data_IF_178484434419
#
_entry.id   IF_178484434419
#
_cell.length_a   1.000
_cell.length_b   1.000
_cell.length_c   1.000
_cell.angle_alpha   90.00
_cell.angle_beta   90.00
_cell.angle_gamma   90.00
#
_symmetry.space_group_name_H-M   'P 1'
#
loop_
_entity.id
_entity.type
_entity.pdbx_description
1 polymer ?
#
# COMPACT_ATOMS: atom_id res chain seq x y z
N UNK A 1 -15.81 16.74 -14.99
CA UNK A 1 -14.54 15.64 -14.77
C UNK A 1 -14.73 15.01 -12.93
N UNK A 2 -15.73 14.07 -12.50
CA UNK A 2 -15.38 14.16 -10.83
C UNK A 2 -13.73 13.20 -10.80
N UNK A 3 -13.57 14.16 -9.76
CA UNK A 3 -12.20 13.50 -9.26
C UNK A 3 -12.07 12.15 -8.99
N UNK A 4 -11.58 11.20 -9.34
CA UNK A 4 -11.63 9.96 -9.03
C UNK A 4 -11.22 9.77 -7.27
N UNK A 5 -11.49 9.22 -5.98
CA UNK A 5 -11.27 9.29 -4.97
C UNK A 5 -9.57 8.49 -4.56
N UNK A 6 -8.69 9.11 -4.03
CA UNK A 6 -7.80 8.02 -4.15
C UNK A 6 -7.59 7.28 -2.86
N UNK A 7 -7.32 6.24 -2.80
CA UNK A 7 -7.56 5.57 -1.27
C UNK A 7 -5.90 5.72 -0.32
N UNK A 8 -6.08 5.93 0.90
CA UNK A 8 -4.93 5.99 1.62
C UNK A 8 -5.11 5.42 3.07
N UNK A 9 -4.14 5.33 3.67
CA UNK A 9 -4.33 5.22 5.11
C UNK A 9 -4.95 6.09 5.90
N UNK A 10 -5.86 5.85 6.36
CA UNK A 10 -7.07 7.21 7.47
C UNK A 10 -7.51 6.53 8.44
N UNK A 11 -8.02 7.28 9.17
CA UNK A 11 -8.68 7.04 10.17
C UNK A 11 -10.16 8.12 10.42
N UNK A 12 -11.22 7.55 10.33
CA UNK A 12 -12.21 8.61 10.40
C UNK A 12 -13.21 8.70 11.37
N UNK A 13 -12.50 8.00 12.32
CA UNK A 13 -13.25 7.66 13.53
C UNK A 13 -12.39 7.38 15.28
N UNK A 14 -12.88 8.68 15.31
CA UNK A 14 -12.11 8.88 17.17
C UNK A 14 -12.49 7.86 17.79
N UNK A 15 -13.24 6.96 17.61
CA UNK A 15 -12.95 6.07 18.85
C UNK A 15 -11.87 4.41 18.66
N UNK A 16 -11.33 5.19 17.18
CA UNK A 16 -10.01 4.09 16.79
C UNK A 16 -8.86 4.79 16.99
N UNK A 17 -7.88 3.84 17.15
CA UNK A 17 -6.34 4.69 17.78
C UNK A 17 -5.55 3.81 17.46
N UNK A 18 -4.29 3.90 17.47
CA UNK A 18 -2.92 2.87 17.41
C UNK A 18 -3.13 1.90 15.91
N UNK A 19 -3.73 2.66 15.09
CA UNK A 19 -3.62 1.95 13.56
C UNK A 19 -2.79 1.73 13.31
N UNK A 20 -1.79 0.42 12.81
CA UNK A 20 -0.81 -0.02 12.20
C UNK A 20 -1.18 -0.99 11.16
N UNK A 21 -0.20 -0.52 9.99
CA UNK A 21 -0.61 -1.61 8.50
C UNK A 21 0.65 -1.77 8.45
N UNK A 22 1.50 -3.30 8.74
CA UNK A 22 2.79 -4.01 8.54
C UNK A 22 3.06 -5.05 8.08
N UNK A 23 3.95 -5.85 7.59
CA UNK A 23 4.11 -7.26 7.44
C UNK A 23 4.25 -7.81 9.08
N UNK A 24 3.29 -9.01 9.24
CA UNK A 24 2.75 -9.76 10.29
C UNK A 24 4.63 -10.53 10.81
N UNK A 25 4.78 -9.95 12.11
CA UNK A 25 5.90 -10.58 12.90
C UNK A 25 7.24 -9.48 12.47
N UNK A 26 7.17 -8.59 12.27
CA UNK A 26 8.12 -7.74 11.97
C UNK A 26 7.45 -6.24 12.98
N UNK A 27 8.22 -5.21 13.09
CA UNK A 27 8.38 -4.10 14.62
C UNK A 27 7.75 -2.85 13.31
N UNK A 28 8.79 -2.87 12.42
CA UNK A 28 8.37 -1.97 11.46
C UNK A 28 8.74 -2.53 9.92
N UNK A 29 7.75 -2.54 8.94
CA UNK A 29 8.00 -2.43 7.74
C UNK A 29 7.47 -1.95 6.90
N UNK A 30 7.88 -1.63 5.61
CA UNK A 30 6.82 -1.24 4.63
C UNK A 30 5.63 -2.19 4.14
N UNK A 31 4.26 -1.88 4.13
CA UNK A 31 3.44 -2.39 3.86
C UNK A 31 3.01 -3.17 2.68
N UNK A 32 3.85 -3.95 2.17
CA UNK A 32 3.79 -4.88 0.81
C UNK A 32 4.31 -6.20 1.05
N UNK A 33 3.29 -7.70 0.77
CA UNK A 33 3.99 -8.79 0.49
C UNK A 33 4.07 -9.36 -0.53
N UNK A 34 4.69 -10.35 -1.16
CA UNK A 34 4.50 -11.04 -2.58
C UNK A 34 3.34 -11.85 -2.66
N UNK A 35 2.52 -11.99 -4.19
CA UNK A 35 1.84 -12.40 -4.53
C UNK A 35 1.85 -14.21 -4.16
N UNK A 36 0.95 -14.61 -3.55
CA UNK A 36 1.17 -15.87 -3.17
C UNK A 36 2.64 -16.42 -2.61
N UNK A 37 3.03 -15.77 -1.94
CA UNK A 37 4.39 -15.83 -0.76
C UNK A 37 3.72 -16.43 0.61
N UNK A 38 4.62 -16.37 1.87
CA UNK A 38 3.95 -16.63 2.94
C UNK A 38 3.88 -15.44 3.90
N UNK A 39 3.87 -14.57 3.41
CA UNK A 39 4.12 -13.73 4.29
C UNK A 39 2.32 -12.77 4.31
N UNK A 40 2.38 -12.37 5.60
CA UNK A 40 0.74 -11.97 5.54
C UNK A 40 1.28 -10.31 5.77
N UNK A 41 0.36 -9.38 5.79
CA UNK A 41 0.08 -8.05 6.36
C UNK A 41 -1.05 -8.07 7.70
N UNK A 42 -0.31 -7.72 8.30
CA UNK A 42 -0.80 -7.18 9.92
C UNK A 42 -1.39 -5.87 9.71
N UNK A 43 -2.76 -6.08 9.81
CA UNK A 43 -3.15 -4.49 10.40
C UNK A 43 -4.07 -4.58 11.51
N UNK A 44 -3.51 -4.36 13.26
CA UNK A 44 -3.37 -3.76 14.00
C UNK A 44 -4.61 -2.56 14.53
N UNK A 45 -5.18 -2.39 15.59
CA UNK A 45 -5.92 -1.23 16.02
C UNK A 45 -6.51 -1.56 17.17
N UNK A 46 -6.53 -0.18 17.68
CA UNK A 46 -7.65 -0.45 19.06
C UNK A 46 -8.54 0.84 18.93
N UNK A 47 -10.08 -0.23 19.42
CA UNK A 47 -11.28 0.38 19.29
C UNK A 47 -11.18 0.85 20.73
N UNK A 48 -11.61 2.11 20.98
CA UNK A 48 -11.71 2.49 22.50
C UNK A 48 -13.46 2.33 22.66
N UNK A 49 -13.61 1.51 23.96
CA UNK A 49 -15.13 1.42 24.51
C UNK A 49 -14.68 -0.07 25.42
N UNK A 50 -16.11 -0.35 25.97
CA UNK A 50 -16.22 -1.76 26.74
C UNK A 50 -16.94 -2.51 26.27
N UNK A 51 -16.09 -3.78 26.33
CA UNK A 51 -16.78 -4.63 25.06
C UNK A 51 -16.48 -4.88 23.81
N UNK A 52 -16.92 -5.84 23.39
CA UNK A 52 -16.60 -6.24 21.98
C UNK A 52 -17.16 -5.67 20.98
N UNK A 53 -16.92 -5.08 19.91
CA UNK A 53 -17.75 -4.89 18.64
C UNK A 53 -17.32 -5.25 17.46
N UNK A 54 -17.96 -5.65 16.88
CA UNK A 54 -18.49 -6.10 15.76
C UNK A 54 -17.62 -5.48 14.37
N UNK A 55 -16.22 -5.56 13.79
CA UNK A 55 -15.80 -4.76 12.82
C UNK A 55 -16.21 -5.94 11.43
N UNK A 56 -16.16 -5.17 10.12
CA UNK A 56 -16.01 -5.69 9.12
C UNK A 56 -15.31 -5.38 8.34
N UNK A 57 -15.03 -5.81 7.25
CA UNK A 57 -14.18 -5.06 6.04
C UNK A 57 -14.67 -5.21 4.78
N UNK A 58 -14.41 -4.16 3.85
CA UNK A 58 -14.32 -4.81 2.30
C UNK A 58 -12.50 -4.74 1.97
N UNK A 59 -12.21 -5.39 0.80
CA UNK A 59 -11.19 -5.16 0.23
C UNK A 59 -11.14 -4.84 -1.45
N UNK A 60 -10.61 -3.59 -1.47
CA UNK A 60 -10.85 -3.00 -2.93
C UNK A 60 -9.47 -3.20 -3.63
N UNK A 61 -9.44 -3.35 -4.63
CA UNK A 61 -8.22 -2.98 -5.61
C UNK A 61 -7.99 -2.41 -6.19
N UNK A 62 -7.03 -1.14 -6.10
CA UNK A 62 -6.48 -0.18 -6.46
C UNK A 62 -5.64 -0.23 -7.61
N UNK A 63 -5.45 0.66 -8.95
CA UNK A 63 -4.36 1.43 -9.25
C UNK A 63 -3.68 1.86 -9.32
N UNK A 64 -1.98 1.96 -9.75
CA UNK A 64 -0.97 2.21 -9.32
C UNK A 64 -0.92 3.50 -8.92
N UNK A 65 -1.80 4.71 -9.15
CA UNK A 65 -2.45 5.66 -8.14
C UNK A 65 -3.33 5.72 -7.40
N UNK A 66 -3.46 4.89 -6.44
CA UNK A 66 -4.77 4.40 -6.08
C UNK A 66 -5.93 4.63 -5.81
N UNK A 67 -5.93 4.81 -7.50
CA UNK A 67 -7.70 4.67 -7.42
C UNK A 67 -8.13 3.58 -7.40
N UNK A 68 -9.25 3.31 -7.45
CA UNK A 68 -9.83 1.97 -7.53
C UNK A 68 -10.36 1.85 -8.60
N UNK A 69 -9.59 0.08 -8.92
CA UNK A 69 -9.39 -0.46 -10.24
C UNK A 69 -10.70 -0.55 -10.48
N UNK A 70 -11.03 -1.44 -11.95
CA UNK A 70 -12.12 -1.53 -12.84
C UNK A 70 -12.41 -3.17 -12.71
N UNK A 71 -11.43 -3.91 -11.84
CA UNK A 71 -11.72 -5.26 -11.33
C UNK A 71 -12.79 -5.38 -10.85
N UNK A 72 -13.63 -6.55 -10.59
CA UNK A 72 -14.71 -6.66 -10.12
C UNK A 72 -13.76 -7.97 -8.76
N UNK A 73 -14.88 -7.82 -7.20
CA UNK A 73 -14.05 -8.36 -6.29
C UNK A 73 -13.24 -9.85 -6.70
N UNK A 74 -14.53 -10.85 -7.46
CA UNK A 74 -14.36 -12.41 -7.69
C UNK A 74 -12.57 -12.47 -9.02
N UNK A 75 -12.11 -11.05 -9.51
CA UNK A 75 -11.34 -11.34 -10.08
C UNK A 75 -10.12 -10.80 -9.42
N UNK A 76 -9.87 -10.23 -8.97
CA UNK A 76 -8.81 -9.86 -7.81
C UNK A 76 -8.67 -10.43 -6.42
N UNK A 77 -9.87 -11.12 -5.89
CA UNK A 77 -9.59 -12.39 -5.09
C UNK A 77 -10.42 -13.10 -4.99
N UNK A 78 -9.97 -14.28 -4.26
CA UNK A 78 -11.02 -15.63 -3.67
C UNK A 78 -11.34 -15.16 -2.34
N UNK A 79 -12.60 -15.17 -1.74
CA UNK A 79 -13.45 -14.75 -0.66
C UNK A 79 -14.53 -13.95 -0.67
N UNK A 80 -14.98 -13.14 0.11
CA UNK A 80 -16.49 -12.35 -0.01
C UNK A 80 -16.04 -11.44 0.68
N UNK A 81 -16.69 -10.04 0.51
CA UNK A 81 -16.93 -8.90 0.96
C UNK A 81 -17.57 -9.45 2.38
N UNK A 82 -17.36 -8.19 3.40
CA UNK A 82 -18.21 -8.22 4.54
C UNK A 82 -17.79 -9.24 5.49
N UNK A 83 -16.09 -9.67 5.34
CA UNK A 83 -15.67 -10.95 6.89
C UNK A 83 -15.64 -10.00 7.83
N UNK A 84 -15.83 -10.87 8.62
CA UNK A 84 -15.71 -9.79 10.57
C UNK A 84 -13.98 -10.03 10.71
N UNK A 85 -13.86 -9.31 11.87
CA UNK A 85 -12.57 -9.96 12.81
C UNK A 85 -12.78 -10.05 13.60
N UNK A 86 -12.18 -10.79 13.70
CA UNK A 86 -12.68 -11.93 14.62
C UNK A 86 -11.53 -12.26 15.72
N UNK A 87 -10.19 -11.67 15.42
CA UNK A 87 -8.87 -11.64 16.36
C UNK A 87 -8.67 -10.82 17.43
N UNK A 88 -9.38 -10.74 18.69
CA UNK A 88 -9.08 -9.61 19.07
C UNK A 88 -9.07 -9.63 20.88
N UNK A 89 -8.20 -8.87 21.67
CA UNK A 89 -8.07 -9.06 23.04
C UNK A 89 -8.37 -7.53 23.78
N UNK A 90 -9.52 -8.25 24.51
CA UNK A 90 -9.60 -6.73 26.30
C UNK A 90 -8.10 -6.27 26.17
N UNK A 91 -8.58 -4.98 26.52
CA UNK A 91 -7.64 -4.36 27.35
C UNK A 91 -8.04 -5.23 29.01
N UNK A 92 -7.13 -5.00 30.27
CA UNK A 92 -7.35 -5.23 31.35
C UNK A 92 -6.49 -4.58 32.37
N UNK A 93 -6.98 -3.81 33.11
CA UNK A 93 -6.76 -3.05 34.36
C UNK A 93 -6.35 -1.64 34.07
N UNK A 94 -6.90 -1.10 32.96
CA UNK A 94 -6.64 -0.09 31.89
C UNK A 94 -7.75 1.29 32.79
N UNK A 95 -7.06 2.40 32.99
CA UNK A 95 -8.22 3.68 33.08
C UNK A 95 -9.21 3.86 32.18
N UNK A 96 -8.30 3.71 30.42
CA UNK A 96 -9.91 3.15 29.89
C UNK A 96 -9.70 2.35 28.72
N UNK A 97 -10.94 1.97 28.75
CA UNK A 97 -11.14 0.43 28.28
C UNK A 97 -10.75 0.71 26.83
N UNK A 98 -10.32 -0.60 26.02
CA UNK A 98 -10.19 -0.76 24.64
C UNK A 98 -10.22 -2.17 24.65
N UNK A 99 -10.19 -2.68 23.08
CA UNK A 99 -10.02 -4.00 22.80
C UNK A 99 -8.99 -3.44 21.51
N UNK A 100 -8.17 -4.52 21.63
CA UNK A 100 -7.04 -3.95 20.36
C UNK A 100 -7.72 -5.70 19.44
N UNK A 101 -7.34 -4.90 18.15
CA UNK A 101 -8.08 -5.88 16.81
C UNK A 101 -7.24 -6.28 16.26
N UNK A 102 -7.00 -7.39 15.61
CA UNK A 102 -6.26 -7.84 14.50
C UNK A 102 -6.33 -8.32 13.07
N UNK A 103 -6.85 -8.14 12.30
CA UNK A 103 -6.64 -9.04 10.84
C UNK A 103 -5.33 -8.81 10.48
N UNK A 104 -4.85 -10.79 9.65
CA UNK A 104 -4.36 -10.94 9.15
C UNK A 104 -4.44 -10.87 7.79
N UNK A 105 -4.04 -10.85 6.81
CA UNK A 105 -3.86 -10.52 5.11
C UNK A 105 -2.94 -11.35 4.48
N UNK A 106 -2.69 -12.34 3.40
CA UNK A 106 -4.08 -13.06 3.20
C UNK A 106 -4.37 -14.21 4.33
N UNK A 107 -5.53 -14.17 4.53
CA UNK A 107 -6.12 -15.83 5.54
C UNK A 107 -7.34 -16.81 4.77
N UNK A 108 -7.79 -17.57 5.62
CA UNK A 108 -8.56 -18.30 4.96
C UNK A 108 -9.66 -18.19 4.44
N UNK A 109 -10.40 -16.74 4.73
CA UNK A 109 -11.46 -16.02 4.24
C UNK A 109 -11.11 -14.95 2.86
N UNK A 110 -9.72 -14.59 2.49
CA UNK A 110 -9.65 -13.79 1.62
C UNK A 110 -8.24 -14.19 1.47
N UNK A 111 -8.14 -14.58 -0.15
CA UNK A 111 -6.45 -14.87 -0.92
C UNK A 111 -6.61 -13.52 -1.72
N UNK A 112 -5.65 -13.34 -2.06
CA UNK A 112 -5.26 -12.46 -2.87
C UNK A 112 -4.93 -13.44 -4.63
N UNK A 113 -5.67 -12.84 -5.37
CA UNK A 113 -5.47 -13.39 -6.90
C UNK A 113 -4.24 -12.56 -8.08
N UNK A 114 -4.18 -11.32 -7.93
CA UNK A 114 -3.36 -10.74 -8.79
C UNK A 114 -2.68 -9.56 -7.43
N UNK A 115 -1.82 -9.08 -8.49
CA UNK A 115 -0.88 -7.98 -7.53
C UNK A 115 -1.23 -6.50 -8.11
N UNK A 116 -1.04 -5.69 -7.01
CA UNK A 116 -1.50 -4.24 -6.98
C UNK A 116 -1.78 -3.78 -5.95
N UNK A 117 -1.67 -2.74 -5.60
CA UNK A 117 -2.39 -1.60 -4.41
C UNK A 117 -3.61 -2.08 -3.92
N UNK A 118 -3.97 -2.44 -2.71
CA UNK A 118 -4.89 -2.90 -1.69
C UNK A 118 -5.28 -1.73 -0.69
N UNK A 119 -6.81 -1.43 -0.24
CA UNK A 119 -7.37 -0.86 0.42
C UNK A 119 -8.09 -1.83 1.41
N UNK A 120 -7.97 -1.77 2.45
CA UNK A 120 -8.82 -2.45 3.50
C UNK A 120 -9.60 -1.32 4.14
N UNK A 121 -11.40 -1.52 3.84
CA UNK A 121 -12.31 -0.31 4.26
C UNK A 121 -12.73 -1.07 5.58
N UNK A 122 -12.68 -0.88 6.68
CA UNK A 122 -13.36 -1.43 7.98
C UNK A 122 -14.29 -0.69 8.50
N UNK A 123 -15.46 -1.18 8.79
CA UNK A 123 -16.89 -0.35 9.17
C UNK A 123 -17.21 -1.30 10.31
N UNK A 124 -18.08 -0.91 11.28
CA UNK A 124 -19.09 -1.37 12.26
C UNK A 124 -20.13 -2.08 11.28
N UNK A 125 -20.45 -3.42 11.59
CA UNK A 125 -21.72 -4.14 11.22
C UNK A 125 -23.02 -3.36 11.76
N UNK A 126 -22.88 -2.61 12.61
CA UNK A 126 -24.58 -1.91 12.70
C UNK A 126 -24.49 -0.68 11.93
N UNK A 127 -23.17 -0.30 11.28
CA UNK A 127 -23.14 0.71 10.51
C UNK A 127 -22.55 0.72 8.98
N UNK A 128 -22.81 -0.32 8.11
CA UNK A 128 -21.98 -0.42 7.27
C UNK A 128 -21.65 0.81 6.65
N UNK A 129 -22.37 1.66 5.84
CA UNK A 129 -22.21 2.81 5.13
C UNK A 129 -21.26 3.57 5.83
N UNK A 130 -21.01 3.52 7.30
CA UNK A 130 -19.79 4.59 7.38
C UNK A 130 -18.92 3.67 7.79
N UNK A 131 -17.46 4.06 6.70
CA UNK A 131 -16.36 3.77 7.01
C UNK A 131 -15.45 4.10 7.94
N UNK A 132 -14.65 3.71 9.19
CA UNK A 132 -14.38 3.95 10.11
C UNK A 132 -12.73 4.28 10.04
N UNK A 133 -11.96 3.45 9.46
CA UNK A 133 -10.65 3.70 8.65
C UNK A 133 -10.31 3.02 7.47
N UNK A 134 -9.55 3.04 6.58
CA UNK A 134 -8.87 2.34 5.51
C UNK A 134 -7.43 2.41 6.10
N UNK A 135 -6.98 0.77 5.36
CA UNK A 135 -5.70 0.42 5.93
C UNK A 135 -5.36 0.03 4.19
N UNK A 136 -3.99 0.73 3.94
CA UNK A 136 -3.01 0.53 2.78
C UNK A 136 -2.38 -0.34 2.74
N UNK A 137 -2.17 -1.35 1.55
CA UNK A 137 -1.01 -1.76 1.37
C UNK A 137 -0.51 -2.20 -0.01
N UNK A 138 0.45 -3.19 -0.45
CA UNK A 138 0.73 -3.58 -1.73
C UNK A 138 1.08 -5.22 -1.94
N UNK A 139 0.53 -5.58 -2.69
CA UNK A 139 0.45 -6.56 -3.41
C UNK A 139 1.65 -6.88 -4.15
N UNK A 140 2.57 -7.40 -4.43
CA UNK A 140 4.31 -7.83 -5.64
C UNK A 140 4.35 -8.45 -6.11
N UNK A 141 4.36 -8.37 -7.26
CA UNK A 141 5.49 -9.26 -8.34
C UNK A 141 6.31 -8.97 -8.62
N UNK A 142 7.88 -9.54 -8.19
CA UNK A 142 8.73 -9.20 -7.84
C UNK A 142 9.42 -9.77 -9.56
N UNK A 143 9.14 -9.23 -10.62
CA UNK A 143 9.31 -9.64 -12.45
C UNK A 143 10.47 -8.58 -12.40
N UNK A 144 10.61 -7.96 -11.75
CA UNK A 144 11.47 -6.83 -12.51
C UNK A 144 12.67 -6.73 -11.40
N UNK A 145 14.08 -6.17 -11.73
CA UNK A 145 14.85 -5.68 -10.50
C UNK A 145 15.33 -4.22 -10.57
N UNK A 146 15.12 -3.68 -9.68
CA UNK A 146 15.42 -2.49 -9.92
C UNK A 146 16.73 -1.99 -8.53
N UNK A 147 17.81 -0.95 -9.36
CA UNK A 147 18.93 -0.58 -8.75
C UNK A 147 18.94 1.03 -9.11
N UNK A 148 18.82 1.45 -7.44
CA UNK A 148 18.90 2.70 -7.35
C UNK A 148 19.89 3.15 -6.50
N UNK A 149 20.52 4.99 -6.78
CA UNK A 149 21.16 5.80 -5.83
C UNK A 149 20.58 7.08 -5.64
N UNK A 150 20.79 7.40 -4.34
CA UNK A 150 20.70 8.74 -4.08
C UNK A 150 21.56 9.33 -3.96
N UNK A 151 22.03 10.50 -3.91
CA UNK A 151 23.08 11.48 -4.09
C UNK A 151 23.03 12.88 -3.66
N UNK A 152 23.52 13.47 -2.75
CA UNK A 152 23.26 14.67 -2.35
C UNK A 152 24.50 15.89 -3.42
N UNK A 153 25.26 15.25 -4.33
CA UNK A 153 25.65 15.80 -5.49
C UNK A 153 24.55 15.84 -6.65
N UNK A 154 24.05 17.04 -6.91
CA UNK A 154 22.77 17.33 -7.74
C UNK A 154 23.37 17.43 -9.32
N UNK A 155 22.94 17.48 -10.32
CA UNK A 155 22.70 18.43 -11.72
C UNK A 155 22.26 19.61 -11.48
N UNK A 156 22.10 20.25 -10.09
CA UNK A 156 21.66 21.51 -9.99
C UNK A 156 22.64 22.85 -9.25
N UNK A 157 22.82 21.56 -8.01
CA UNK A 157 23.14 22.15 -6.92
C UNK A 157 25.03 21.30 -6.70
N UNK A 158 26.19 21.71 -5.85
CA UNK A 158 26.56 21.06 -4.99
C UNK A 158 26.69 21.28 -3.31
N UNK A 159 25.51 21.92 -3.30
CA UNK A 159 25.69 22.63 -1.80
C UNK A 159 24.78 21.49 -0.84
N UNK A 160 24.51 20.35 -1.40
CA UNK A 160 23.48 19.24 -0.69
C UNK A 160 22.20 19.25 0.01
N UNK A 161 21.58 20.84 -0.72
CA UNK A 161 20.20 21.15 -0.65
C UNK A 161 19.60 20.28 -1.04
N UNK A 162 19.63 19.48 -1.99
CA UNK A 162 19.11 18.86 -2.67
C UNK A 162 19.35 17.44 -2.86
N UNK A 163 18.76 16.28 -2.93
CA UNK A 163 19.05 15.00 -3.46
C UNK A 163 18.57 14.70 -4.68
N UNK A 164 19.60 14.12 -5.66
CA UNK A 164 19.13 13.64 -6.81
C UNK A 164 18.97 12.12 -6.90
N UNK A 165 17.59 11.47 -7.24
CA UNK A 165 17.63 9.99 -6.98
C UNK A 165 17.85 9.41 -8.80
N UNK A 166 18.61 8.61 -8.85
CA UNK A 166 18.68 7.56 -10.21
C UNK A 166 18.51 6.26 -9.86
N UNK A 167 18.04 5.82 -11.03
CA UNK A 167 17.58 4.56 -10.90
C UNK A 167 17.75 3.48 -12.22
N UNK A 168 17.55 2.33 -12.13
CA UNK A 168 17.59 1.38 -13.41
C UNK A 168 16.88 0.18 -13.29
N UNK A 169 15.73 -0.14 -14.18
CA UNK A 169 14.89 -1.37 -14.42
C UNK A 169 15.80 -2.36 -14.99
N UNK A 170 15.94 -3.60 -14.31
CA UNK A 170 16.58 -4.03 -15.60
C UNK A 170 15.39 -5.48 -15.52
N UNK A 171 14.48 -5.65 -16.38
CA UNK A 171 13.12 -6.51 -16.87
C UNK A 171 13.63 -7.63 -18.29
N UNK A 172 14.85 -8.68 -17.73
CA UNK A 172 15.81 -9.36 -18.94
C UNK A 172 14.41 -10.48 -18.86
N UNK A 173 14.34 -10.88 -17.97
CA UNK A 173 12.68 -11.78 -17.38
C UNK A 173 11.48 -11.74 -17.79
N UNK A 174 11.18 -10.06 -17.88
CA UNK A 174 9.43 -9.55 -17.83
C UNK A 174 9.75 -8.23 -18.95
N UNK A 175 9.86 -9.11 -20.57
CA UNK A 175 9.86 -8.33 -21.58
C UNK A 175 8.77 -7.00 -21.58
N UNK A 176 8.99 -5.63 -21.92
CA UNK A 176 8.03 -4.62 -21.35
C UNK A 176 8.24 -3.72 -23.15
N UNK A 177 7.30 -3.75 -24.09
CA UNK A 177 7.34 -3.06 -25.10
C UNK A 177 6.74 -2.21 -25.07
N UNK A 178 6.87 -1.41 -24.49
CA UNK A 178 6.40 0.43 -24.87
C UNK A 178 6.58 0.53 -23.58
N UNK A 179 8.00 1.65 -22.92
CA UNK A 179 8.27 1.35 -21.59
C UNK A 179 7.60 3.07 -21.38
N UNK A 180 7.65 3.59 -22.22
CA UNK A 180 6.76 5.15 -21.84
C UNK A 180 5.34 4.98 -21.50
N UNK A 181 5.19 3.80 -21.75
CA UNK A 181 3.16 4.00 -21.65
C UNK A 181 3.00 2.53 -20.68
N UNK A 182 3.37 2.08 -20.83
CA UNK A 182 3.43 0.54 -20.28
C UNK A 182 3.64 0.70 -18.53
N UNK A 183 4.73 1.46 -18.34
CA UNK A 183 5.17 1.18 -16.90
C UNK A 183 4.78 2.69 -16.25
N UNK A 184 4.43 2.91 -15.24
CA UNK A 184 3.84 3.93 -13.84
C UNK A 184 4.80 3.97 -13.02
N UNK A 185 5.63 4.99 -12.95
CA UNK A 185 6.63 5.15 -12.55
C UNK A 185 6.04 6.02 -10.71
N UNK A 186 6.55 5.98 -9.31
CA UNK A 186 6.14 6.55 -8.50
C UNK A 186 7.19 6.42 -7.62
N UNK A 187 7.89 7.58 -7.55
CA UNK A 187 8.67 7.91 -6.71
C UNK A 187 8.72 8.69 -5.56
N UNK A 188 8.50 8.30 -3.93
CA UNK A 188 8.31 8.90 -2.70
C UNK A 188 9.51 9.07 -1.87
N UNK A 189 9.30 10.39 -1.63
CA UNK A 189 10.22 10.44 -0.14
C UNK A 189 9.17 10.42 1.08
N UNK A 190 10.65 9.52 2.26
CA UNK A 190 9.68 9.15 3.35
C UNK A 190 7.97 8.71 3.22
N UNK A 191 8.14 7.66 1.91
CA UNK A 191 6.54 7.31 2.11
C UNK A 191 5.28 8.10 2.01
N UNK A 192 5.91 9.32 2.22
CA UNK A 192 4.61 10.23 1.44
C UNK A 192 4.60 10.31 -0.13
N UNK A 193 2.85 10.28 -0.18
CA UNK A 193 2.07 10.24 -1.21
C UNK A 193 1.57 11.43 -1.97
N UNK A 194 1.81 12.42 -1.15
CA UNK A 194 1.26 13.67 -1.74
C UNK A 194 2.49 14.37 -2.48
N UNK A 195 4.27 14.24 -1.88
CA UNK A 195 4.49 14.64 -3.08
C UNK A 195 5.39 13.68 -4.04
N UNK A 196 4.66 12.86 -4.37
CA UNK A 196 5.21 11.87 -5.18
C UNK A 196 5.24 12.55 -6.66
N UNK A 197 6.78 12.07 -7.29
CA UNK A 197 7.35 12.21 -8.24
C UNK A 197 6.66 11.26 -9.38
N UNK A 198 5.69 11.71 -10.42
CA UNK A 198 5.06 10.85 -11.07
C UNK A 198 5.57 11.23 -12.96
N UNK A 199 5.00 10.45 -13.56
CA UNK A 199 4.94 10.73 -15.10
C UNK A 199 6.27 10.72 -16.01
N UNK A 200 7.22 10.20 -15.11
CA UNK A 200 8.45 10.20 -15.28
C UNK A 200 9.00 9.64 -16.76
N UNK A 201 10.03 9.90 -17.49
CA UNK A 201 10.13 9.54 -19.18
C UNK A 201 11.29 8.79 -19.07
N UNK A 202 11.66 7.73 -19.24
CA UNK A 202 13.20 6.75 -19.50
C UNK A 202 13.83 7.98 -20.14
N UNK A 203 14.94 7.88 -19.68
CA UNK A 203 16.30 8.41 -20.51
C UNK A 203 16.67 7.93 -21.38
N UNK A 204 17.12 6.58 -21.32
CA UNK A 204 17.47 5.46 -21.98
C UNK A 204 16.71 4.08 -21.97
N UNK A 205 15.76 3.51 -23.29
CA UNK A 205 15.60 2.12 -23.02
C UNK A 205 16.38 1.40 -24.04
N UNK A 206 16.96 0.30 -23.09
CA UNK A 206 18.08 -0.97 -23.43
C UNK A 206 17.01 -2.64 -23.74
N UNK A 207 17.43 -3.23 -24.48
CA UNK A 207 16.48 -4.35 -24.55
C UNK A 207 16.67 -5.14 -23.21
N UNK A 208 17.34 -5.12 -22.08
CA UNK A 208 17.43 -5.17 -20.78
C UNK A 208 17.25 -4.76 -19.62
N UNK A 209 16.89 -3.38 -19.74
CA UNK A 209 17.69 -2.22 -18.94
C UNK A 209 16.72 -1.08 -19.47
N UNK A 210 16.13 -0.25 -18.49
CA UNK A 210 14.92 1.09 -18.71
C UNK A 210 15.96 2.09 -17.55
N UNK A 211 16.64 3.27 -18.44
CA UNK A 211 17.25 3.80 -17.16
C UNK A 211 16.65 5.17 -16.97
N UNK A 212 16.40 5.28 -15.51
CA UNK A 212 15.70 6.82 -15.08
C UNK A 212 17.29 7.50 -14.59
N UNK A 213 18.26 8.05 -15.18
CA UNK A 213 19.21 8.52 -14.78
C UNK A 213 19.26 10.05 -15.24
N UNK A 214 19.79 11.45 -14.72
CA UNK A 214 20.05 12.24 -14.77
C UNK A 214 18.98 12.65 -15.36
N UNK A 215 17.80 12.76 -14.51
CA UNK A 215 16.45 13.27 -14.35
C UNK A 215 16.33 14.51 -13.04
N UNK A 216 15.95 15.86 -13.88
CA UNK A 216 16.06 16.65 -13.12
C UNK A 216 14.69 17.37 -12.72
N UNK A 217 13.92 15.88 -12.44
CA UNK A 217 12.27 15.43 -12.06
C UNK A 217 12.79 14.84 -10.51
N UNK A 218 13.52 14.59 -10.60
CA UNK A 218 14.13 13.62 -9.10
C UNK A 218 15.17 14.09 -8.67
N UNK A 219 15.25 15.50 -8.30
CA UNK A 219 15.91 16.24 -7.10
C UNK A 219 15.18 16.90 -6.71
#
# INVERSE_FOLDING_TARGET
>A
VNAQVKFFTDVNSKQIKTLQVKVAGELISEPYIALGGEEQIEINFDGLGSGYTRYAYNVVHCNADWTQSQLSPIEYMNGFQGTTIDDFANSIGTTTQYSNYRLLLPNDDVQFKVSGNYAIQVYNEDTPDQIIFTACFSVVEPVVNISASVSGNTDIDTNQSHQQVSFNINNKNFPITYPQTDLKIFVYQDNRRDNAVTDLQPMSILENQISYTYNLSLI
#
